data_IF_706156029308
#
_entry.id   IF_706156029308
#
_cell.length_a   1.000
_cell.length_b   1.000
_cell.length_c   1.000
_cell.angle_alpha   90.00
_cell.angle_beta   90.00
_cell.angle_gamma   90.00
#
_symmetry.space_group_name_H-M   'P 1'
#
loop_
_entity.id
_entity.type
_entity.pdbx_description
1 polymer ?
#
# COMPACT_ATOMS: atom_id res chain seq x y z
N UNK A 1 -33.41 -43.70 -3.25
CA UNK A 1 -33.28 -42.64 -2.54
C UNK A 1 -32.56 -43.40 -0.92
N UNK A 2 -31.45 -42.52 -1.60
CA UNK A 2 -29.84 -42.77 -0.41
C UNK A 2 -29.49 -41.89 -0.27
N UNK A 3 -29.43 -41.15 0.90
CA UNK A 3 -29.04 -40.14 1.69
C UNK A 3 -28.21 -39.15 1.65
N UNK A 4 -29.13 -37.95 1.11
CA UNK A 4 -28.11 -36.65 1.30
C UNK A 4 -27.15 -36.45 2.01
N UNK A 5 -26.37 -37.07 2.20
CA UNK A 5 -25.12 -36.70 2.70
C UNK A 5 -24.30 -35.25 2.27
N UNK A 6 -24.99 -34.40 2.73
CA UNK A 6 -24.50 -33.06 3.03
C UNK A 6 -22.95 -33.34 3.59
N UNK A 7 -21.97 -33.02 2.92
CA UNK A 7 -20.85 -32.74 3.18
C UNK A 7 -20.46 -31.88 3.85
N UNK A 8 -20.46 -31.77 5.01
CA UNK A 8 -20.38 -30.88 5.96
C UNK A 8 -18.42 -30.44 5.38
N UNK A 9 -18.30 -29.96 4.36
CA UNK A 9 -16.88 -29.60 4.50
C UNK A 9 -16.10 -28.52 5.52
N UNK A 10 -15.66 -29.98 6.62
CA UNK A 10 -14.66 -29.62 7.11
C UNK A 10 -13.22 -29.10 6.74
N UNK A 11 -13.71 -27.72 6.62
CA UNK A 11 -12.23 -26.84 6.45
C UNK A 11 -11.48 -27.38 7.52
N UNK A 12 -10.57 -28.05 7.25
CA UNK A 12 -9.08 -28.32 7.90
C UNK A 12 -8.58 -27.07 7.54
N UNK A 13 -8.24 -25.97 8.60
CA UNK A 13 -7.41 -25.27 7.83
C UNK A 13 -5.83 -25.84 8.27
N UNK A 14 -4.76 -26.04 7.08
CA UNK A 14 -3.99 -26.18 6.73
C UNK A 14 -2.26 -25.56 8.15
N UNK A 15 -2.31 -25.92 9.24
CA UNK A 15 -1.51 -25.42 10.25
C UNK A 15 -0.55 -24.71 9.57
N UNK A 16 0.35 -24.91 8.09
CA UNK A 16 1.17 -24.51 7.59
C UNK A 16 1.14 -23.42 6.47
N UNK A 17 -0.11 -22.99 6.24
CA UNK A 17 -0.64 -22.15 5.89
C UNK A 17 -1.71 -21.49 6.47
N UNK A 18 -1.92 -20.97 7.54
CA UNK A 18 -2.75 -20.34 8.30
C UNK A 18 -3.24 -19.59 7.38
N UNK A 19 -4.93 -19.22 7.40
CA UNK A 19 -5.75 -18.49 6.30
C UNK A 19 -5.38 -17.11 7.05
N UNK A 20 -4.82 -16.18 6.48
CA UNK A 20 -4.85 -15.03 7.35
C UNK A 20 -4.63 -14.10 6.33
N UNK A 21 -5.03 -13.02 6.62
CA UNK A 21 -5.56 -11.59 6.13
C UNK A 21 -4.02 -10.64 5.77
N UNK A 22 -3.41 -11.51 6.19
CA UNK A 22 -1.90 -10.25 6.61
C UNK A 22 -1.31 -10.21 5.32
N UNK A 23 -1.01 -11.14 4.35
CA UNK A 23 -1.03 -11.06 2.91
C UNK A 23 -2.10 -9.56 2.10
N UNK A 24 -3.21 -9.50 2.50
CA UNK A 24 -3.97 -8.65 1.94
C UNK A 24 -3.57 -7.15 2.28
N UNK A 25 -4.29 -7.36 3.83
CA UNK A 25 -3.30 -6.46 4.06
C UNK A 25 -2.19 -5.21 3.96
N UNK A 26 -0.74 -6.39 3.62
CA UNK A 26 0.65 -5.77 2.87
C UNK A 26 0.19 -4.91 1.97
N UNK A 27 -0.68 -6.23 0.82
CA UNK A 27 -0.58 -5.83 -0.45
C UNK A 27 -1.18 -4.26 -0.71
N UNK A 28 -2.55 -4.17 0.53
CA UNK A 28 -3.35 -3.00 0.67
C UNK A 28 -2.28 -2.07 1.31
N UNK A 29 -1.31 -2.08 1.84
CA UNK A 29 -0.65 -1.18 2.49
C UNK A 29 0.42 -0.66 1.48
N UNK A 30 1.10 -1.54 0.63
CA UNK A 30 1.60 -1.08 -0.40
C UNK A 30 0.99 -0.02 -1.19
N UNK A 31 0.04 -0.34 -2.05
CA UNK A 31 -1.08 0.08 -2.89
C UNK A 31 -1.55 1.44 -2.11
N UNK A 32 -1.59 2.04 -1.35
CA UNK A 32 -1.59 2.83 -0.14
C UNK A 32 -0.40 4.21 -0.33
N UNK A 33 0.38 3.25 -0.34
CA UNK A 33 2.27 3.84 -0.14
C UNK A 33 2.11 4.51 -1.65
N UNK A 34 1.88 3.39 -3.06
CA UNK A 34 2.03 3.95 -4.75
C UNK A 34 1.37 5.48 -4.94
N UNK A 35 -0.05 5.00 -3.83
CA UNK A 35 -0.62 6.27 -4.39
C UNK A 35 -0.20 8.00 -3.19
N UNK A 36 0.41 7.54 -2.59
CA UNK A 36 1.19 8.81 -1.51
C UNK A 36 2.24 9.06 -2.78
N UNK A 37 3.05 8.16 -3.30
CA UNK A 37 4.25 8.59 -3.83
C UNK A 37 3.18 9.31 -5.32
N UNK A 38 2.56 9.19 -5.53
CA UNK A 38 1.90 9.72 -6.87
C UNK A 38 1.44 11.14 -6.78
N UNK A 39 0.93 11.46 -5.46
CA UNK A 39 0.60 12.68 -4.86
C UNK A 39 1.96 13.43 -4.59
N UNK A 40 2.88 13.08 -3.86
CA UNK A 40 3.85 13.95 -3.71
C UNK A 40 4.47 13.72 -4.91
N UNK A 41 4.71 13.19 -5.57
CA UNK A 41 5.74 13.58 -7.26
C UNK A 41 4.40 14.27 -7.77
N UNK A 42 3.02 14.67 -7.82
CA UNK A 42 2.23 15.60 -8.70
C UNK A 42 2.51 17.11 -7.97
N UNK A 43 2.62 16.88 -6.60
CA UNK A 43 2.62 18.02 -5.78
C UNK A 43 4.44 18.96 -5.97
N UNK A 44 5.57 18.02 -6.19
CA UNK A 44 6.47 18.63 -6.22
C UNK A 44 6.47 19.46 -7.26
N UNK A 45 6.16 18.66 -8.99
CA UNK A 45 6.18 19.15 -10.16
C UNK A 45 4.79 20.47 -10.30
N UNK A 46 3.85 20.11 -9.08
CA UNK A 46 3.05 21.56 -9.59
C UNK A 46 3.96 22.64 -8.73
N UNK A 47 4.43 22.47 -7.56
CA UNK A 47 5.19 23.37 -7.14
C UNK A 47 6.35 24.26 -7.97
N UNK A 48 6.93 23.00 -8.51
CA UNK A 48 8.01 23.27 -9.22
C UNK A 48 7.43 24.31 -10.37
N UNK A 49 6.14 24.17 -10.90
CA UNK A 49 5.68 24.78 -11.71
C UNK A 49 4.87 26.54 -11.22
N UNK A 50 4.79 26.50 -10.39
CA UNK A 50 4.12 27.49 -9.82
C UNK A 50 5.55 28.72 -9.35
N UNK A 51 6.69 28.30 -9.01
CA UNK A 51 8.05 28.51 -8.37
C UNK A 51 8.39 30.36 -8.66
N UNK A 52 7.52 30.95 -9.48
CA UNK A 52 7.16 32.59 -9.32
C UNK A 52 6.88 32.92 -7.94
N UNK A 53 6.53 32.16 -7.22
CA UNK A 53 6.27 33.02 -5.98
C UNK A 53 6.26 31.93 -4.53
N UNK A 54 7.49 32.41 -4.14
CA UNK A 54 7.88 32.04 -2.73
C UNK A 54 8.11 31.11 -1.71
N UNK A 55 9.01 30.89 -0.93
CA UNK A 55 8.90 29.63 0.14
C UNK A 55 9.42 28.66 -0.06
N UNK A 56 10.76 28.24 0.31
CA UNK A 56 11.91 27.09 0.28
C UNK A 56 11.16 25.80 1.00
N UNK A 57 10.31 26.71 2.32
CA UNK A 57 10.13 25.28 3.21
C UNK A 57 8.78 24.49 1.99
N UNK A 58 8.25 25.04 1.50
CA UNK A 58 6.85 23.96 0.28
C UNK A 58 7.89 23.67 -1.01
N UNK A 59 8.95 23.40 -0.90
CA UNK A 59 10.11 22.87 -1.71
C UNK A 59 9.88 21.69 -1.50
N UNK A 60 10.38 21.63 0.37
CA UNK A 60 10.70 20.21 0.91
C UNK A 60 9.66 19.17 1.04
N UNK A 61 8.53 19.96 1.13
CA UNK A 61 7.33 19.07 1.50
C UNK A 61 7.26 17.66 0.76
N UNK A 62 6.68 18.30 -0.94
CA UNK A 62 6.72 17.32 -2.05
C UNK A 62 8.13 16.53 -2.12
N UNK A 63 9.30 15.99 -1.89
CA UNK A 63 10.14 15.15 -1.89
C UNK A 63 9.93 14.31 -0.58
N UNK A 64 9.59 15.40 0.54
CA UNK A 64 9.33 14.16 1.77
C UNK A 64 8.28 13.04 2.15
N UNK A 65 7.29 13.93 1.42
CA UNK A 65 5.84 12.77 1.02
C UNK A 65 6.10 11.76 0.10
N UNK A 66 6.94 12.09 -0.76
CA UNK A 66 7.37 10.85 -1.59
C UNK A 66 8.50 10.10 -1.59
N UNK A 67 9.07 10.37 -0.79
CA UNK A 67 10.27 9.22 0.31
C UNK A 67 9.34 8.55 1.02
N UNK A 68 8.52 9.16 1.99
CA UNK A 68 7.53 8.71 2.47
C UNK A 68 6.53 7.72 2.31
N UNK A 69 5.76 7.91 1.32
CA UNK A 69 5.08 7.15 0.47
C UNK A 69 6.25 5.63 0.10
N UNK A 70 7.30 5.87 -1.02
CA UNK A 70 8.14 4.78 -1.09
C UNK A 70 8.80 4.25 0.29
N UNK A 71 9.15 4.72 1.24
CA UNK A 71 8.89 3.55 2.18
C UNK A 71 8.10 2.76 3.21
N UNK A 72 6.58 3.66 2.72
CA UNK A 72 5.28 2.29 3.18
C UNK A 72 5.04 1.36 1.92
N UNK A 73 5.75 1.81 0.86
CA UNK A 73 5.61 0.84 -0.66
C UNK A 73 6.16 -0.26 -0.43
N UNK A 74 7.80 -0.10 0.10
CA UNK A 74 8.84 -1.00 0.38
C UNK A 74 8.20 -1.61 1.15
N UNK A 75 7.68 -1.19 2.23
CA UNK A 75 7.32 -2.06 3.56
C UNK A 75 6.12 -2.74 3.58
N UNK A 76 5.01 -2.28 2.22
CA UNK A 76 3.87 -2.88 2.63
C UNK A 76 4.10 -4.09 0.94
N UNK A 77 4.62 -4.35 0.13
CA UNK A 77 4.97 -4.89 -0.63
C UNK A 77 6.58 -6.04 -0.14
N UNK A 78 6.96 -5.72 0.97
CA UNK A 78 8.28 -6.70 1.50
C UNK A 78 9.44 -6.25 0.54
N UNK A 79 9.62 -4.86 0.25
CA UNK A 79 11.04 -4.89 -0.94
C UNK A 79 12.53 -4.72 -0.23
N UNK A 80 12.47 -5.12 0.88
CA UNK A 80 13.59 -4.62 1.42
C UNK A 80 13.70 -5.97 2.01
#
# INVERSE_FOLDING_TARGET
>A
MIGDVTLAATSTPNPNHPATWAGFFWALVGVAGCLIVVIGAALTVALWRVSDQKKLGNYVLGPVILAIGLAITGWGFGLW
#
